data_IF_506924812445
#
_entry.id   IF_506924812445
#
_cell.length_a   1.000
_cell.length_b   1.000
_cell.length_c   1.000
_cell.angle_alpha   90.00
_cell.angle_beta   90.00
_cell.angle_gamma   90.00
#
_symmetry.space_group_name_H-M   'P 1'
#
loop_
_entity.id
_entity.type
_entity.pdbx_description
1 polymer ?
#
# COMPACT_ATOMS: atom_id res chain seq x y z
N UNK A 1 -95.32 -38.45 27.78
CA UNK A 1 -94.28 -38.39 27.20
C UNK A 1 -93.45 -39.77 27.54
N UNK A 2 -93.07 -40.94 27.37
CA UNK A 2 -92.80 -41.78 27.70
C UNK A 2 -91.24 -41.90 27.31
N UNK A 3 -90.00 -41.74 27.91
CA UNK A 3 -88.86 -41.95 27.65
C UNK A 3 -88.18 -43.20 27.28
N UNK A 4 -87.69 -43.49 26.35
CA UNK A 4 -87.61 -44.64 25.66
C UNK A 4 -86.08 -44.78 25.31
N UNK A 5 -85.16 -46.07 26.21
CA UNK A 5 -84.04 -46.23 25.97
C UNK A 5 -83.76 -47.21 25.25
N UNK A 6 -82.67 -46.87 24.35
CA UNK A 6 -82.52 -47.84 23.23
C UNK A 6 -80.96 -48.00 23.35
N UNK A 7 -80.38 -49.75 23.66
CA UNK A 7 -79.01 -49.88 23.24
C UNK A 7 -78.50 -50.60 22.65
N UNK A 8 -78.36 -50.51 21.33
CA UNK A 8 -78.10 -50.99 20.38
C UNK A 8 -76.86 -52.44 20.20
N UNK A 9 -77.18 -53.45 19.89
CA UNK A 9 -75.99 -54.64 20.07
C UNK A 9 -75.91 -54.55 18.32
N UNK A 10 -75.73 -53.88 17.89
CA UNK A 10 -75.53 -54.08 16.53
C UNK A 10 -75.59 -52.94 15.68
N UNK A 11 -75.23 -52.92 14.11
CA UNK A 11 -74.92 -51.46 13.73
C UNK A 11 -76.11 -51.04 12.60
N UNK A 12 -76.86 -51.97 12.76
CA UNK A 12 -78.40 -51.79 12.73
C UNK A 12 -79.53 -52.71 13.13
N UNK A 13 -80.38 -51.92 14.00
CA UNK A 13 -81.33 -52.88 15.12
C UNK A 13 -82.66 -52.41 14.83
N UNK A 14 -83.78 -52.82 14.13
CA UNK A 14 -84.51 -52.77 14.25
C UNK A 14 -85.62 -53.41 15.59
N UNK A 15 -86.71 -52.73 16.09
CA UNK A 15 -87.76 -53.42 17.51
C UNK A 15 -88.91 -52.33 17.09
N UNK A 16 -89.59 -53.33 17.98
CA UNK A 16 -91.11 -52.93 18.29
C UNK A 16 -91.79 -52.35 19.86
N UNK A 17 -92.12 -51.43 19.81
CA UNK A 17 -93.09 -51.13 21.12
C UNK A 17 -94.46 -51.53 20.72
N UNK A 18 -95.17 -52.05 21.89
CA UNK A 18 -96.42 -52.22 22.03
C UNK A 18 -97.33 -51.29 22.72
N UNK A 19 -98.11 -50.21 22.29
CA UNK A 19 -98.97 -49.50 23.37
C UNK A 19 -100.42 -50.88 23.17
N UNK A 20 -100.59 -51.26 24.45
CA UNK A 20 -101.69 -52.15 25.15
C UNK A 20 -103.01 -50.84 25.07
N UNK A 21 -103.72 -51.01 24.79
CA UNK A 21 -104.46 -49.69 24.49
C UNK A 21 -106.08 -50.38 25.57
N UNK A 22 -106.67 -50.03 26.44
CA UNK A 22 -107.87 -50.48 27.10
C UNK A 22 -109.05 -49.75 26.71
N UNK A 23 -109.95 -49.84 25.86
CA UNK A 23 -111.13 -49.25 25.66
C UNK A 23 -112.54 -50.25 26.04
N UNK A 24 -112.63 -49.71 26.86
CA UNK A 24 -114.26 -50.94 27.57
C UNK A 24 -113.66 -52.22 28.36
N UNK A 25 -114.57 -53.04 27.19
CA UNK A 25 -114.06 -54.62 27.25
C UNK A 25 -112.87 -55.15 26.39
N UNK A 26 -112.28 -54.41 25.28
CA UNK A 26 -111.33 -54.63 24.09
C UNK A 26 -110.01 -54.45 24.77
N UNK A 27 -108.99 -55.12 24.21
CA UNK A 27 -107.78 -54.99 25.02
C UNK A 27 -106.83 -54.94 23.27
N UNK A 28 -106.65 -53.82 22.94
CA UNK A 28 -106.06 -54.31 21.71
C UNK A 28 -104.71 -53.62 22.10
N UNK A 29 -103.44 -53.83 20.52
CA UNK A 29 -102.03 -53.69 20.94
C UNK A 29 -101.32 -52.51 20.03
N UNK A 30 -101.04 -51.43 19.72
CA UNK A 30 -100.72 -51.06 18.31
C UNK A 30 -99.09 -50.83 18.58
N UNK A 31 -98.31 -51.36 17.71
CA UNK A 31 -97.12 -51.26 17.65
C UNK A 31 -96.63 -49.91 16.75
N UNK A 32 -95.42 -50.07 17.09
CA UNK A 32 -94.64 -48.62 16.72
C UNK A 32 -93.34 -49.75 16.86
N UNK A 33 -92.54 -49.65 14.79
CA UNK A 33 -91.77 -49.83 14.80
C UNK A 33 -90.56 -48.82 14.88
N UNK A 34 -89.17 -48.88 15.50
CA UNK A 34 -88.65 -48.72 15.72
C UNK A 34 -87.55 -48.90 14.71
N UNK A 35 -86.44 -48.30 14.43
CA UNK A 35 -85.36 -48.39 13.08
C UNK A 35 -84.33 -47.46 14.26
N UNK A 36 -83.27 -48.19 14.54
CA UNK A 36 -81.94 -47.52 14.79
C UNK A 36 -80.63 -48.08 13.68
N UNK A 37 -80.05 -46.83 13.71
CA UNK A 37 -78.34 -47.53 12.98
C UNK A 37 -77.35 -47.02 14.25
N UNK A 38 -76.73 -47.92 14.31
CA UNK A 38 -74.79 -47.43 14.70
C UNK A 38 -74.18 -47.07 13.61
N UNK A 39 -74.07 -45.87 13.51
CA UNK A 39 -72.95 -45.45 13.27
C UNK A 39 -71.87 -45.49 13.51
N UNK A 40 -70.44 -45.83 12.97
CA UNK A 40 -69.17 -46.01 14.01
C UNK A 40 -68.27 -44.43 12.80
N UNK A 41 -68.44 -43.43 13.03
CA UNK A 41 -67.99 -42.43 12.40
C UNK A 41 -66.16 -42.50 12.46
N UNK A 42 -66.09 -42.33 10.64
CA UNK A 42 -64.74 -42.43 10.66
C UNK A 42 -64.11 -41.37 9.96
N UNK A 43 -63.01 -40.79 10.55
CA UNK A 43 -62.21 -39.69 9.73
C UNK A 43 -60.95 -40.05 9.38
N UNK A 44 -60.41 -39.86 8.46
CA UNK A 44 -59.56 -39.90 7.61
C UNK A 44 -58.39 -38.87 8.00
N UNK A 45 -56.93 -38.55 8.09
CA UNK A 45 -55.76 -37.52 7.59
C UNK A 45 -55.00 -37.84 7.34
N UNK A 46 -54.16 -37.06 6.89
CA UNK A 46 -52.37 -37.42 6.61
C UNK A 46 -51.60 -37.65 7.43
N UNK A 47 -51.38 -38.57 8.07
CA UNK A 47 -50.55 -39.49 9.43
C UNK A 47 -49.57 -38.38 9.20
N UNK A 48 -48.41 -38.38 8.28
CA UNK A 48 -47.18 -38.04 7.83
C UNK A 48 -46.93 -37.05 6.87
N UNK A 49 -46.58 -35.73 7.13
CA UNK A 49 -46.29 -34.37 6.26
C UNK A 49 -44.61 -34.15 5.83
N UNK A 50 -43.99 -34.62 4.69
CA UNK A 50 -42.26 -34.08 4.66
C UNK A 50 -42.81 -32.56 3.73
N UNK A 51 -41.84 -31.46 4.76
CA UNK A 51 -41.64 -30.25 4.47
C UNK A 51 -40.52 -30.40 3.87
N UNK A 52 -40.57 -29.52 2.44
CA UNK A 52 -38.99 -29.28 1.92
C UNK A 52 -38.20 -28.60 2.77
N UNK A 53 -36.96 -28.72 2.42
CA UNK A 53 -35.51 -27.73 3.46
C UNK A 53 -36.04 -26.59 3.54
N UNK A 54 -36.25 -26.34 4.39
CA UNK A 54 -36.39 -24.66 4.97
C UNK A 54 -34.48 -23.70 4.79
N UNK A 55 -34.45 -22.92 4.36
CA UNK A 55 -33.22 -22.12 4.67
C UNK A 55 -33.08 -21.15 5.67
N UNK A 56 -32.97 -20.83 6.53
CA UNK A 56 -33.16 -20.32 7.64
C UNK A 56 -33.40 -18.44 7.42
N UNK A 57 -32.40 -18.21 6.70
CA UNK A 57 -32.10 -16.95 6.19
C UNK A 57 -32.96 -16.59 5.04
N UNK A 58 -33.51 -17.23 4.44
CA UNK A 58 -34.56 -16.76 3.33
C UNK A 58 -36.00 -17.09 3.30
N UNK A 59 -36.46 -18.18 4.34
CA UNK A 59 -37.74 -19.37 4.72
C UNK A 59 -38.04 -19.35 5.45
N UNK A 60 -37.63 -18.85 6.53
CA UNK A 60 -37.76 -19.35 8.23
C UNK A 60 -39.15 -20.12 8.35
N UNK A 61 -40.01 -19.57 7.95
CA UNK A 61 -41.35 -20.29 8.28
C UNK A 61 -41.64 -21.12 6.86
N UNK A 62 -42.79 -22.08 6.88
CA UNK A 62 -43.27 -22.94 6.17
C UNK A 62 -44.90 -23.15 6.47
N UNK A 63 -45.91 -22.87 5.82
CA UNK A 63 -47.62 -23.36 5.77
C UNK A 63 -47.49 -24.73 4.82
N UNK A 64 -48.52 -25.63 5.60
CA UNK A 64 -48.47 -27.09 6.23
C UNK A 64 -49.47 -27.26 6.00
N UNK A 65 -50.53 -27.30 4.77
CA UNK A 65 -52.02 -27.33 4.86
C UNK A 65 -52.07 -29.39 5.04
N UNK A 66 -53.04 -29.61 6.48
CA UNK A 66 -53.73 -30.97 6.30
C UNK A 66 -54.80 -30.83 6.35
N UNK A 67 -55.43 -32.20 5.46
CA UNK A 67 -57.20 -32.21 5.26
C UNK A 67 -57.60 -33.44 6.18
N UNK A 68 -58.47 -32.87 6.93
CA UNK A 68 -59.20 -33.91 7.90
C UNK A 68 -60.52 -34.18 7.35
N UNK A 69 -60.49 -35.68 7.03
CA UNK A 69 -62.14 -35.75 6.06
C UNK A 69 -63.05 -36.86 6.77
N UNK A 70 -64.17 -36.48 6.67
CA UNK A 70 -65.23 -37.47 7.34
C UNK A 70 -65.32 -38.43 6.69
N UNK A 71 -65.38 -40.07 6.45
CA UNK A 71 -65.93 -40.74 5.84
C UNK A 71 -67.26 -41.10 5.17
N UNK A 72 -68.40 -39.68 6.47
CA UNK A 72 -69.68 -40.12 6.76
C UNK A 72 -70.48 -38.58 6.50
N UNK A 73 -71.60 -38.70 7.15
CA UNK A 73 -72.21 -37.05 7.67
C UNK A 73 -72.29 -37.00 9.01
N UNK A 74 -71.32 -37.38 9.44
CA UNK A 74 -71.35 -36.86 10.74
C UNK A 74 -70.61 -35.15 11.06
N UNK A 75 -71.18 -34.67 12.06
CA UNK A 75 -70.44 -33.37 12.35
C UNK A 75 -69.67 -33.74 13.65
N UNK A 76 -68.19 -33.32 13.12
CA UNK A 76 -67.05 -33.62 14.03
C UNK A 76 -67.05 -32.16 14.93
N UNK A 77 -66.57 -32.34 16.41
CA UNK A 77 -66.09 -31.16 17.14
C UNK A 77 -65.17 -31.46 17.73
N UNK A 78 -64.03 -30.72 17.44
CA UNK A 78 -62.47 -30.39 18.04
C UNK A 78 -62.74 -30.04 19.73
N UNK A 79 -62.26 -31.62 20.40
CA UNK A 79 -62.32 -31.16 21.82
C UNK A 79 -61.07 -30.74 22.49
N UNK A 80 -60.22 -30.97 22.14
CA UNK A 80 -59.08 -30.45 22.26
C UNK A 80 -57.95 -30.88 20.89
N UNK A 81 -56.88 -29.28 20.93
CA UNK A 81 -55.27 -29.51 20.06
C UNK A 81 -54.53 -29.38 20.98
N UNK A 82 -53.41 -29.96 20.42
CA UNK A 82 -51.98 -30.01 21.23
C UNK A 82 -51.01 -30.27 19.91
N UNK A 83 -49.96 -29.21 19.85
CA UNK A 83 -49.03 -29.46 18.96
C UNK A 83 -47.56 -29.30 19.77
N UNK A 84 -46.65 -30.39 19.64
CA UNK A 84 -45.53 -30.08 20.08
C UNK A 84 -44.17 -29.71 18.84
N UNK A 85 -43.70 -29.09 19.52
CA UNK A 85 -42.73 -28.45 18.60
C UNK A 85 -42.79 -27.01 17.80
N UNK A 86 -41.71 -26.27 17.33
CA UNK A 86 -41.32 -25.02 16.70
C UNK A 86 -42.64 -24.87 15.81
N UNK A 87 -43.93 -24.93 16.10
CA UNK A 87 -45.10 -24.77 15.30
C UNK A 87 -46.49 -23.89 16.04
N UNK A 88 -47.21 -23.41 14.78
CA UNK A 88 -48.56 -23.14 15.61
C UNK A 88 -49.44 -23.73 14.33
N UNK A 89 -50.45 -24.05 14.79
CA UNK A 89 -51.98 -24.28 13.93
C UNK A 89 -53.27 -23.11 14.42
N UNK A 90 -53.74 -23.13 13.22
CA UNK A 90 -55.41 -22.52 13.10
C UNK A 90 -56.34 -22.87 13.91
N UNK A 91 -56.22 -24.40 13.43
CA UNK A 91 -57.37 -25.21 14.05
C UNK A 91 -57.50 -25.08 15.77
N UNK A 92 -58.82 -24.45 16.15
CA UNK A 92 -58.93 -24.10 17.45
C UNK A 92 -60.23 -25.26 18.27
N UNK A 93 -60.23 -25.67 19.38
CA UNK A 93 -61.24 -25.90 20.92
C UNK A 93 -62.95 -25.75 20.19
N UNK A 94 -63.48 -26.09 19.75
CA UNK A 94 -65.12 -26.04 19.42
C UNK A 94 -65.10 -25.96 17.86
N UNK A 95 -64.15 -25.94 17.50
CA UNK A 95 -64.23 -25.75 15.50
C UNK A 95 -65.19 -26.90 15.60
N UNK A 96 -66.30 -26.95 14.59
CA UNK A 96 -67.19 -28.03 13.82
C UNK A 96 -67.61 -28.13 12.60
N UNK A 97 -67.37 -29.36 11.69
CA UNK A 97 -66.53 -29.78 10.39
C UNK A 97 -67.91 -30.97 10.25
N UNK A 98 -68.10 -31.26 8.69
CA UNK A 98 -68.85 -32.47 8.15
C UNK A 98 -68.39 -33.11 7.71
N UNK A 99 -67.96 -32.50 6.84
CA UNK A 99 -66.81 -33.46 5.42
C UNK A 99 -65.78 -33.11 5.63
N UNK A 100 -65.28 -32.35 5.45
CA UNK A 100 -63.96 -31.76 5.15
C UNK A 100 -63.30 -30.42 5.90
N UNK A 101 -61.79 -30.36 6.73
CA UNK A 101 -61.92 -29.31 7.41
C UNK A 101 -60.20 -29.29 7.02
N UNK A 102 -59.88 -28.25 6.46
CA UNK A 102 -58.29 -27.93 6.11
C UNK A 102 -57.81 -26.96 7.40
N UNK A 103 -56.46 -27.99 8.09
CA UNK A 103 -55.54 -27.31 8.77
C UNK A 103 -54.23 -26.88 8.61
N UNK A 104 -54.14 -25.56 9.17
CA UNK A 104 -53.11 -25.23 8.29
C UNK A 104 -52.10 -24.86 9.86
N UNK A 105 -50.74 -25.39 9.57
CA UNK A 105 -49.65 -25.38 10.44
C UNK A 105 -48.60 -24.66 9.96
N UNK A 106 -48.31 -23.44 10.71
CA UNK A 106 -47.00 -23.02 10.41
C UNK A 106 -46.14 -23.17 11.07
N UNK A 107 -45.03 -23.19 10.61
CA UNK A 107 -43.70 -24.18 10.85
C UNK A 107 -42.76 -23.39 10.68
N UNK A 108 -42.40 -23.19 12.00
CA UNK A 108 -40.75 -22.58 12.48
C UNK A 108 -39.61 -23.01 12.78
N UNK A 109 -39.03 -23.53 12.73
CA UNK A 109 -37.41 -23.96 13.22
C UNK A 109 -36.91 -23.12 13.24
N UNK A 110 -36.12 -23.64 15.20
CA UNK A 110 -35.44 -22.74 15.45
C UNK A 110 -34.01 -23.06 15.62
N UNK A 111 -33.89 -23.97 15.49
CA UNK A 111 -32.71 -24.91 15.23
C UNK A 111 -32.34 -25.51 13.79
N UNK A 112 -30.71 -25.56 13.39
CA UNK A 112 -30.08 -26.40 12.12
C UNK A 112 -30.35 -27.66 11.99
N UNK A 113 -31.06 -28.43 11.05
CA UNK A 113 -31.09 -30.17 11.23
C UNK A 113 -32.31 -30.67 11.18
N UNK A 114 -32.77 -31.66 11.53
CA UNK A 114 -34.01 -32.56 10.86
C UNK A 114 -34.93 -31.87 12.33
N UNK A 115 -36.37 -31.58 12.00
CA UNK A 115 -36.90 -31.08 12.85
C UNK A 115 -38.08 -32.04 12.48
N UNK A 116 -39.32 -32.38 14.11
CA UNK A 116 -40.31 -33.34 14.00
C UNK A 116 -41.44 -32.31 15.17
N UNK A 117 -42.73 -32.22 13.83
CA UNK A 117 -43.61 -31.72 14.99
C UNK A 117 -44.80 -32.48 15.05
N UNK A 118 -45.40 -32.55 16.21
CA UNK A 118 -46.51 -33.23 16.32
C UNK A 118 -48.03 -32.71 16.55
N UNK A 119 -48.32 -32.68 15.59
CA UNK A 119 -50.15 -31.74 16.16
C UNK A 119 -51.16 -33.48 16.31
N UNK A 120 -51.56 -32.78 17.87
CA UNK A 120 -52.91 -34.14 18.36
C UNK A 120 -54.16 -33.46 18.11
N UNK A 121 -55.44 -33.73 17.71
CA UNK A 121 -56.52 -32.96 17.62
C UNK A 121 -57.31 -34.59 17.74
N UNK A 122 -58.07 -33.94 19.33
CA UNK A 122 -59.03 -34.67 19.73
C UNK A 122 -60.44 -34.25 19.18
N UNK A 123 -61.29 -35.52 18.90
CA UNK A 123 -62.31 -35.17 18.72
C UNK A 123 -63.86 -36.29 18.77
N UNK A 124 -64.87 -35.05 19.25
CA UNK A 124 -66.28 -35.88 19.01
C UNK A 124 -67.40 -36.23 18.30
N UNK A 125 -67.87 -37.15 18.00
CA UNK A 125 -68.67 -37.65 19.63
C UNK A 125 -67.85 -38.68 19.64
N UNK A 126 -66.71 -39.45 19.35
CA UNK A 126 -66.10 -40.95 19.64
C UNK A 126 -65.15 -40.92 20.25
N UNK A 127 -64.51 -39.43 20.83
CA UNK A 127 -63.67 -39.48 21.49
C UNK A 127 -62.22 -39.81 20.84
N UNK A 128 -62.63 -39.68 19.09
CA UNK A 128 -61.44 -39.54 17.93
C UNK A 128 -59.96 -38.97 18.06
N UNK A 129 -58.62 -39.41 18.40
CA UNK A 129 -57.63 -38.83 18.26
C UNK A 129 -56.85 -38.63 17.18
N UNK A 130 -56.10 -37.66 16.33
CA UNK A 130 -56.33 -37.31 14.74
C UNK A 130 -54.91 -37.46 15.26
N UNK A 131 -53.66 -38.23 15.24
CA UNK A 131 -51.99 -37.46 15.10
C UNK A 131 -51.42 -37.10 14.00
N UNK A 132 -51.19 -35.81 13.67
CA UNK A 132 -50.50 -35.32 12.19
C UNK A 132 -49.00 -35.61 12.65
N UNK A 133 -47.58 -35.92 12.06
CA UNK A 133 -46.25 -36.06 12.29
C UNK A 133 -46.11 -35.13 10.65
N UNK A 134 -45.13 -33.95 10.95
CA UNK A 134 -45.37 -32.64 10.12
C UNK A 134 -43.22 -33.14 10.40
N UNK A 135 -42.51 -33.39 9.29
CA UNK A 135 -41.30 -33.73 9.57
C UNK A 135 -40.41 -32.75 8.26
N UNK A 136 -39.34 -32.21 8.44
CA UNK A 136 -38.13 -31.35 7.86
C UNK A 136 -37.15 -31.41 7.96
N UNK A 137 -36.63 -30.42 7.13
CA UNK A 137 -34.90 -30.25 7.53
C UNK A 137 -34.97 -28.76 7.59
N UNK A 138 -34.42 -28.01 8.56
CA UNK A 138 -33.88 -26.69 8.40
C UNK A 138 -31.70 -26.56 8.18
N UNK A 139 -31.89 -25.88 7.23
CA UNK A 139 -30.35 -25.32 6.78
C UNK A 139 -29.94 -23.90 7.15
N UNK A 140 -28.92 -23.99 7.69
CA UNK A 140 -28.02 -22.56 7.75
C UNK A 140 -27.37 -22.13 6.53
N UNK A 141 -26.94 -20.83 6.17
CA UNK A 141 -25.80 -20.29 4.94
C UNK A 141 -24.93 -19.46 6.05
N UNK A 142 -24.10 -20.15 5.95
CA UNK A 142 -22.40 -19.38 6.58
C UNK A 142 -21.59 -19.39 6.19
N UNK A 143 -20.87 -18.26 6.11
CA UNK A 143 -19.73 -18.72 5.04
C UNK A 143 -18.53 -17.88 5.84
N UNK A 144 -17.42 -18.24 5.97
CA UNK A 144 -16.06 -17.00 6.84
C UNK A 144 -15.04 -16.96 5.74
N UNK A 145 -14.45 -16.28 6.39
CA UNK A 145 -13.28 -15.44 5.10
C UNK A 145 -12.12 -15.00 5.77
N UNK A 146 -11.05 -15.02 5.21
CA UNK A 146 -9.29 -14.64 5.16
C UNK A 146 -9.90 -13.06 5.48
N UNK A 147 -9.74 -12.68 7.26
CA UNK A 147 -10.50 -11.11 7.09
C UNK A 147 -9.26 -9.85 6.75
N UNK A 148 -7.80 -10.08 6.81
CA UNK A 148 -6.71 -9.18 6.74
C UNK A 148 -5.61 -10.20 5.73
N UNK A 149 -5.13 -9.40 4.81
CA UNK A 149 -3.79 -9.73 4.52
C UNK A 149 -2.88 -8.84 4.21
N UNK A 150 -1.45 -8.73 4.89
CA UNK A 150 -0.44 -7.54 5.31
C UNK A 150 0.77 -8.57 4.45
N UNK A 151 0.70 -7.50 3.42
CA UNK A 151 1.81 -8.01 2.69
C UNK A 151 3.25 -6.79 3.14
N UNK A 152 4.16 -7.55 3.29
CA UNK A 152 5.47 -7.33 4.17
C UNK A 152 6.72 -7.80 3.25
N UNK A 153 6.34 -7.13 1.75
CA UNK A 153 8.18 -6.73 0.98
C UNK A 153 7.75 -5.75 1.22
N UNK A 154 9.04 -4.98 1.73
CA UNK A 154 9.38 -3.67 1.62
C UNK A 154 10.07 -3.37 0.49
N UNK A 155 10.16 -3.34 -0.60
CA UNK A 155 11.14 -3.37 -1.83
C UNK A 155 10.31 -2.59 -2.98
N UNK A 156 10.02 -1.80 -3.29
CA UNK A 156 9.23 -0.80 -4.32
C UNK A 156 9.81 -1.52 -5.70
N UNK A 157 8.65 -1.72 -5.98
CA UNK A 157 8.59 -2.52 -7.58
C UNK A 157 8.59 -3.89 -7.75
N UNK A 158 9.15 -4.52 -6.23
CA UNK A 158 9.24 -6.22 -6.20
C UNK A 158 7.26 -6.90 -6.31
N UNK A 159 7.14 -8.08 -6.66
CA UNK A 159 5.81 -8.78 -6.64
C UNK A 159 5.73 -9.57 -5.26
N UNK A 160 4.41 -9.36 -4.59
CA UNK A 160 4.39 -10.28 -3.60
C UNK A 160 2.65 -11.02 -3.93
N UNK A 161 2.55 -12.32 -3.55
CA UNK A 161 1.61 -13.26 -3.74
C UNK A 161 0.64 -13.46 -2.12
N UNK A 162 0.14 -13.03 -2.10
CA UNK A 162 -1.35 -13.89 -0.89
C UNK A 162 -2.08 -14.24 -1.15
N UNK A 163 -2.73 -15.42 -0.59
CA UNK A 163 -4.05 -15.96 -0.61
C UNK A 163 -5.16 -15.93 0.05
N UNK A 164 -6.16 -15.46 0.13
CA UNK A 164 -7.07 -15.55 0.75
C UNK A 164 -7.64 -16.56 0.75
N UNK A 165 -8.56 -17.37 1.44
CA UNK A 165 -9.43 -18.28 1.83
C UNK A 165 -10.88 -18.09 2.12
N UNK A 166 -11.86 -18.05 1.23
CA UNK A 166 -13.19 -18.01 1.52
C UNK A 166 -14.10 -19.58 1.97
N UNK A 167 -14.60 -20.26 3.65
CA UNK A 167 -15.19 -20.94 3.43
C UNK A 167 -16.68 -21.49 3.37
N UNK A 168 -17.20 -22.47 2.91
CA UNK A 168 -18.81 -22.30 3.49
C UNK A 168 -18.78 -23.03 4.38
N UNK A 169 -19.23 -22.48 5.81
CA UNK A 169 -19.35 -22.91 6.96
C UNK A 169 -20.58 -23.65 7.60
N UNK A 170 -21.34 -23.13 6.55
CA UNK A 170 -23.01 -23.73 6.64
C UNK A 170 -23.41 -25.42 6.59
N UNK A 171 -24.53 -25.56 6.25
CA UNK A 171 -24.86 -26.65 6.24
C UNK A 171 -25.51 -26.79 4.91
N UNK A 172 -25.92 -25.56 3.91
CA UNK A 172 -26.39 -26.03 2.33
C UNK A 172 -25.37 -25.28 1.34
N UNK A 173 -25.13 -25.76 0.13
CA UNK A 173 -24.33 -25.38 -0.71
C UNK A 173 -24.73 -23.56 -0.80
N UNK A 174 -23.41 -22.58 -1.29
CA UNK A 174 -23.64 -21.04 -1.50
C UNK A 174 -22.93 -21.25 -3.07
N UNK A 175 -23.73 -20.08 -3.61
CA UNK A 175 -23.47 -19.24 -5.26
C UNK A 175 -22.54 -18.37 -4.70
N UNK A 176 -20.94 -18.27 -5.43
CA UNK A 176 -20.37 -17.19 -5.49
C UNK A 176 -20.86 -16.32 -6.42
N UNK A 177 -21.69 -15.45 -7.24
CA UNK A 177 -21.22 -14.73 -8.43
C UNK A 177 -20.22 -13.99 -8.80
N UNK A 178 -19.60 -13.49 -7.81
CA UNK A 178 -18.22 -12.33 -8.33
C UNK A 178 -17.00 -12.22 -7.24
N UNK A 179 -16.26 -11.73 -7.36
CA UNK A 179 -15.15 -11.41 -6.85
C UNK A 179 -14.34 -10.14 -7.09
N UNK A 180 -15.05 -8.94 -6.70
CA UNK A 180 -14.51 -7.42 -6.84
C UNK A 180 -13.01 -7.84 -6.36
N UNK A 181 -12.87 -6.76 -7.79
CA UNK A 181 -11.05 -6.56 -8.11
C UNK A 181 -11.08 -5.48 -7.48
N UNK A 182 -9.68 -5.65 -6.69
CA UNK A 182 -8.72 -4.46 -5.57
C UNK A 182 -8.65 -3.33 -7.06
N UNK A 183 -8.38 -1.89 -6.68
CA UNK A 183 -7.19 -1.30 -6.91
C UNK A 183 -5.78 -1.25 -7.39
N UNK A 184 -5.36 -0.68 -8.27
CA UNK A 184 -3.77 -0.62 -7.98
C UNK A 184 -3.07 -0.43 -6.92
N UNK A 185 -2.49 -0.97 -6.02
CA UNK A 185 -1.31 -1.83 -6.49
C UNK A 185 -1.77 -2.93 -6.35
N UNK A 186 -2.78 -3.68 -5.81
CA UNK A 186 -3.06 -5.19 -6.08
C UNK A 186 -3.93 -5.78 -7.28
N UNK A 187 -3.88 -6.52 -7.41
CA UNK A 187 -4.47 -7.36 -8.39
C UNK A 187 -4.84 -8.77 -8.38
N UNK A 188 -6.00 -9.01 -8.90
CA UNK A 188 -6.60 -10.60 -8.73
C UNK A 188 -5.80 -11.48 -9.42
N UNK A 189 -5.08 -12.39 -9.46
CA UNK A 189 -4.62 -13.57 -10.50
C UNK A 189 -4.90 -14.52 -10.31
N UNK A 190 -6.00 -14.98 -9.55
CA UNK A 190 -6.05 -16.48 -9.29
C UNK A 190 -7.48 -16.52 -8.56
N UNK A 191 -8.65 -17.43 -8.93
CA UNK A 191 -9.50 -17.98 -7.98
C UNK A 191 -9.74 -19.65 -8.56
N UNK A 192 -10.03 -20.39 -6.95
CA UNK A 192 -9.52 -21.53 -7.39
C UNK A 192 -10.76 -22.29 -6.35
N UNK A 193 -12.20 -22.54 -6.42
CA UNK A 193 -12.46 -22.53 -8.10
C UNK A 193 -12.64 -21.29 -8.78
N UNK A 194 -12.70 -21.17 -10.05
CA UNK A 194 -13.18 -20.33 -11.06
C UNK A 194 -14.47 -19.71 -10.71
N UNK A 195 -14.64 -18.32 -10.52
CA UNK A 195 -15.77 -17.38 -10.09
C UNK A 195 -16.85 -17.38 -11.58
N UNK A 196 -18.11 -17.42 -11.62
CA UNK A 196 -18.75 -17.80 -10.71
C UNK A 196 -18.87 -19.31 -10.38
N UNK A 197 -19.13 -20.02 -8.90
CA UNK A 197 -19.06 -21.02 -8.62
C UNK A 197 -19.99 -21.48 -7.75
N UNK A 198 -20.18 -23.00 -7.36
CA UNK A 198 -20.80 -23.15 -5.86
C UNK A 198 -19.79 -24.02 -4.83
N UNK A 199 -19.65 -23.57 -3.68
CA UNK A 199 -19.14 -24.20 -2.69
C UNK A 199 -20.28 -24.99 -1.79
N UNK A 200 -19.81 -26.26 -1.79
CA UNK A 200 -20.44 -26.93 -0.78
C UNK A 200 -20.13 -26.81 0.82
N UNK A 201 -20.85 -27.40 1.78
CA UNK A 201 -20.33 -27.36 2.70
C UNK A 201 -18.92 -28.23 3.03
N UNK A 202 -18.13 -27.10 3.77
CA UNK A 202 -16.28 -27.40 4.22
C UNK A 202 -15.94 -27.22 2.81
N UNK A 203 -16.18 -27.10 1.12
CA UNK A 203 -15.76 -26.41 0.68
C UNK A 203 -15.06 -25.32 0.85
N UNK A 204 -14.02 -24.09 -0.07
CA UNK A 204 -13.20 -23.50 -0.44
C UNK A 204 -13.36 -22.59 -1.10
N UNK A 205 -13.46 -21.08 -1.66
CA UNK A 205 -12.81 -20.62 -2.57
C UNK A 205 -11.58 -19.85 -2.21
N UNK A 206 -10.25 -19.71 -2.92
CA UNK A 206 -9.23 -19.62 -2.61
C UNK A 206 -8.95 -18.61 -3.89
N UNK A 207 -8.17 -16.91 -2.93
CA UNK A 207 -8.08 -15.90 -4.00
C UNK A 207 -7.19 -15.36 -4.30
N UNK A 208 -6.06 -15.52 -5.21
CA UNK A 208 -4.68 -15.59 -5.10
C UNK A 208 -4.51 -14.14 -5.56
N UNK A 209 -4.12 -12.56 -4.84
CA UNK A 209 -4.12 -11.32 -4.69
C UNK A 209 -2.41 -11.31 -4.94
N UNK A 210 -1.93 -10.58 -5.69
CA UNK A 210 -0.61 -9.50 -6.32
C UNK A 210 -0.19 -8.74 -6.03
N UNK A 211 0.40 -8.17 -5.16
CA UNK A 211 0.79 -6.24 -5.18
C UNK A 211 2.17 -6.33 -5.42
N UNK A 212 2.13 -5.39 -7.01
CA UNK A 212 3.11 -4.46 -6.93
C UNK A 212 3.65 -3.61 -5.97
N UNK A 213 4.77 -3.51 -4.99
CA UNK A 213 5.04 -3.17 -4.33
C UNK A 213 5.27 -1.33 -4.61
N UNK A 214 4.60 -0.26 -4.12
CA UNK A 214 4.82 0.83 -4.31
C UNK A 214 4.89 2.16 -3.06
N UNK A 215 5.58 2.64 -3.50
CA UNK A 215 6.39 4.05 -2.12
C UNK A 215 5.05 4.19 -1.40
N UNK A 216 4.67 4.26 -0.29
CA UNK A 216 3.56 4.72 0.44
C UNK A 216 2.78 3.43 1.29
N UNK A 217 1.57 4.18 1.83
CA UNK A 217 0.49 3.02 2.47
C UNK A 217 -0.16 2.77 1.80
N UNK A 218 -0.63 1.74 1.24
CA UNK A 218 -2.12 1.27 0.31
C UNK A 218 -2.61 0.35 0.93
N UNK A 219 -4.06 0.55 1.69
CA UNK A 219 -5.22 -0.03 1.93
C UNK A 219 -6.48 -0.19 0.87
N UNK A 220 -6.50 -1.75 0.76
CA UNK A 220 -7.62 -1.85 -0.09
C UNK A 220 -8.82 -3.14 0.70
N UNK A 221 -9.67 -3.55 -0.27
CA UNK A 221 -10.50 -4.79 0.05
C UNK A 221 -10.71 -5.32 -0.99
N UNK A 222 -10.80 -6.79 -1.30
CA UNK A 222 -11.31 -8.28 -1.37
C UNK A 222 -12.44 -8.10 -1.00
N UNK A 223 -13.74 -8.18 -1.74
CA UNK A 223 -15.05 -8.50 -2.07
C UNK A 223 -15.60 -9.80 -2.79
N UNK A 224 -15.89 -10.59 -1.96
CA UNK A 224 -16.67 -11.75 -2.76
C UNK A 224 -17.65 -11.64 -2.41
N UNK A 225 -18.69 -11.89 -3.34
CA UNK A 225 -20.35 -11.77 -2.80
C UNK A 225 -20.83 -13.20 -3.57
N UNK A 226 -21.39 -13.70 -2.30
CA UNK A 226 -22.32 -14.27 -2.36
C UNK A 226 -24.13 -14.11 -2.55
N UNK A 227 -24.47 -14.82 -3.93
CA UNK A 227 -26.10 -14.56 -4.14
C UNK A 227 -27.01 -15.93 -3.55
N UNK A 228 -26.67 -16.32 -3.67
CA UNK A 228 -27.77 -17.75 -3.47
C UNK A 228 -27.26 -18.57 -2.40
N UNK A 229 -27.91 -19.19 -1.49
CA UNK A 229 -29.16 -19.17 -1.68
C UNK A 229 -30.15 -17.72 -0.62
N UNK A 230 -29.11 -16.85 0.05
CA UNK A 230 -28.79 -15.82 0.73
C UNK A 230 -27.57 -15.06 -0.22
N UNK A 231 -28.43 -13.14 -0.05
CA UNK A 231 -27.74 -12.40 -0.10
C UNK A 231 -26.63 -12.15 1.01
N UNK A 232 -25.45 -11.96 0.44
CA UNK A 232 -24.24 -11.85 1.58
C UNK A 232 -22.87 -11.69 0.87
N UNK A 233 -22.10 -11.15 1.65
CA UNK A 233 -20.91 -10.48 1.22
C UNK A 233 -19.84 -11.08 2.52
N UNK A 234 -18.40 -11.22 1.52
CA UNK A 234 -16.97 -11.37 2.46
C UNK A 234 -16.32 -10.67 1.98
N UNK A 235 -15.83 -9.88 3.28
CA UNK A 235 -14.55 -9.01 2.97
C UNK A 235 -13.11 -9.37 3.29
N UNK A 236 -12.07 -9.21 2.90
CA UNK A 236 -10.80 -9.04 3.34
C UNK A 236 -10.28 -7.83 3.17
N UNK A 237 -9.73 -7.22 3.94
CA UNK A 237 -8.86 -6.33 4.03
C UNK A 237 -7.26 -6.81 3.44
N UNK A 238 -6.59 -5.65 2.51
CA UNK A 238 -5.68 -5.38 2.07
C UNK A 238 -4.73 -4.14 2.54
N UNK A 239 -3.53 -4.82 2.99
CA UNK A 239 -2.53 -3.78 3.48
C UNK A 239 -1.38 -3.86 3.37
N UNK A 240 -0.79 -2.74 2.95
CA UNK A 240 0.84 -2.74 2.14
C UNK A 240 1.46 -1.75 2.56
N UNK A 241 2.73 -1.53 2.96
CA UNK A 241 3.06 -0.72 3.27
C UNK A 241 4.66 -0.35 2.97
N UNK A 242 5.36 0.87 1.86
CA UNK A 242 6.81 0.37 1.70
C UNK A 242 7.43 1.88 1.81
N UNK A 243 8.28 1.80 2.50
CA UNK A 243 9.38 3.30 2.37
C UNK A 243 10.65 2.73 1.81
N UNK A 244 11.38 3.78 0.79
CA UNK A 244 12.12 4.13 0.69
C UNK A 244 13.31 5.22 1.17
N UNK A 245 14.28 5.39 1.71
CA UNK A 245 15.32 6.67 2.04
C UNK A 245 16.19 6.36 1.16
N UNK A 246 16.66 6.81 0.25
CA UNK A 246 17.90 7.35 -0.17
C UNK A 246 18.70 8.36 0.37
N UNK A 247 20.27 8.04 0.94
CA UNK A 247 20.99 8.72 1.63
C UNK A 247 22.04 9.05 0.32
N UNK A 248 22.11 10.73 0.11
CA UNK A 248 23.34 11.43 -0.54
C UNK A 248 24.17 11.97 -0.06
N UNK A 249 25.65 11.92 -0.02
CA UNK A 249 26.85 12.88 0.26
C UNK A 249 27.62 13.27 -0.13
N UNK A 250 27.83 14.56 0.41
CA UNK A 250 29.67 14.66 -0.03
C UNK A 250 30.54 15.13 1.16
N UNK A 251 31.59 14.01 1.05
CA UNK A 251 32.33 14.40 2.18
C UNK A 251 33.28 15.64 2.70
N UNK A 252 33.70 15.91 3.57
CA UNK A 252 34.72 17.16 3.65
C UNK A 252 36.32 16.78 2.93
N UNK A 253 36.48 17.58 2.41
CA UNK A 253 37.78 17.66 1.48
C UNK A 253 38.64 18.80 1.83
N UNK A 254 40.32 18.35 1.66
CA UNK A 254 41.12 19.68 1.57
C UNK A 254 42.40 19.57 0.46
N UNK A 255 41.87 20.75 -0.36
CA UNK A 255 42.80 21.18 -1.42
C UNK A 255 43.64 22.26 -1.37
N UNK A 256 44.55 22.00 -1.73
CA UNK A 256 46.06 23.61 -2.17
C UNK A 256 45.13 24.28 -3.19
N UNK A 257 45.93 25.79 -3.12
CA UNK A 257 45.40 26.69 -4.35
C UNK A 257 45.73 26.44 -5.44
N UNK A 258 44.89 26.29 -6.46
CA UNK A 258 45.04 25.79 -8.20
C UNK A 258 45.32 24.47 -8.20
N UNK A 259 45.44 23.67 -7.25
CA UNK A 259 45.06 22.05 -7.58
C UNK A 259 43.73 21.68 -7.95
N UNK A 260 43.87 21.13 -9.26
CA UNK A 260 43.43 20.05 -9.77
C UNK A 260 42.21 18.96 -8.86
N UNK A 261 41.45 18.88 -7.90
CA UNK A 261 40.90 18.11 -7.02
C UNK A 261 38.87 17.56 -7.85
N UNK A 262 38.91 16.50 -6.24
CA UNK A 262 37.33 16.17 -7.21
C UNK A 262 36.53 15.70 -6.06
N UNK A 263 35.31 16.50 -6.15
CA UNK A 263 34.21 16.29 -5.28
C UNK A 263 33.20 15.44 -5.60
N UNK A 264 33.44 14.08 -4.74
CA UNK A 264 32.53 12.96 -4.86
C UNK A 264 31.06 12.61 -4.66
N UNK A 265 30.38 12.50 -5.33
CA UNK A 265 28.76 12.36 -4.53
C UNK A 265 28.68 11.26 -4.99
N UNK A 266 28.32 11.05 -3.02
CA UNK A 266 28.18 9.30 -2.36
C UNK A 266 26.83 9.28 -2.62
N UNK A 267 26.79 7.73 -2.75
CA UNK A 267 25.41 7.06 -2.33
C UNK A 267 25.54 6.10 -1.19
N UNK A 268 25.08 6.61 0.29
CA UNK A 268 25.71 6.81 1.38
C UNK A 268 24.54 5.47 1.97
N UNK A 269 23.40 5.49 1.52
CA UNK A 269 22.16 4.69 1.78
C UNK A 269 21.40 4.41 0.65
N UNK A 270 21.60 3.33 0.76
CA UNK A 270 20.50 2.79 -0.83
C UNK A 270 19.35 2.70 -0.36
N UNK A 271 18.38 2.92 -1.37
CA UNK A 271 16.90 3.09 -1.28
C UNK A 271 16.35 1.65 -1.60
N UNK A 272 15.03 1.09 -1.17
CA UNK A 272 14.79 -0.34 -0.99
C UNK A 272 13.80 0.14 -2.14
N UNK A 273 14.60 0.19 -3.52
CA UNK A 273 13.73 0.01 -4.22
C UNK A 273 14.55 -1.09 -5.68
N UNK A 274 13.48 -1.83 -6.41
CA UNK A 274 14.56 -2.59 -6.87
C UNK A 274 15.63 -1.88 -7.83
N UNK A 275 16.33 -2.13 -8.18
CA UNK A 275 17.60 -2.28 -8.76
C UNK A 275 17.64 -2.11 -10.19
N UNK A 276 16.27 -2.83 -10.50
CA UNK A 276 16.31 -3.00 -11.74
C UNK A 276 15.28 -2.09 -12.57
N UNK A 277 14.94 -0.96 -11.60
CA UNK A 277 14.23 0.07 -11.35
C UNK A 277 14.76 1.61 -11.57
N UNK A 278 16.12 1.51 -10.98
CA UNK A 278 16.84 2.57 -10.70
C UNK A 278 17.51 2.60 -11.76
N UNK A 279 17.18 3.58 -12.83
CA UNK A 279 17.72 3.41 -14.59
C UNK A 279 18.78 4.89 -14.14
N UNK A 280 18.31 5.82 -13.71
CA UNK A 280 18.83 7.35 -14.26
C UNK A 280 18.54 7.99 -12.82
N UNK A 281 19.64 8.90 -12.30
CA UNK A 281 19.42 9.99 -11.16
C UNK A 281 19.40 11.10 -11.81
N UNK A 282 19.05 12.14 -10.79
CA UNK A 282 19.27 13.88 -11.30
C UNK A 282 19.12 13.90 -9.75
N UNK A 283 20.44 15.18 -9.74
CA UNK A 283 21.05 15.84 -8.47
C UNK A 283 21.41 17.44 -8.14
N UNK A 284 21.18 18.02 -7.77
CA UNK A 284 22.57 19.54 -7.96
C UNK A 284 22.91 20.00 -6.35
N UNK A 285 24.02 20.14 -7.07
CA UNK A 285 24.97 21.04 -5.85
C UNK A 285 25.16 22.45 -6.28
N UNK A 286 25.68 22.91 -4.96
CA UNK A 286 25.98 24.46 -5.48
C UNK A 286 26.92 24.29 -4.30
N UNK A 287 27.83 25.79 -4.71
CA UNK A 287 29.10 25.92 -4.01
C UNK A 287 28.88 27.39 -4.14
N UNK A 288 30.04 28.25 -3.39
CA UNK A 288 30.73 29.66 -3.97
C UNK A 288 31.56 29.60 -5.11
N UNK A 289 31.38 30.28 -6.20
CA UNK A 289 31.86 30.35 -7.49
C UNK A 289 33.51 31.55 -7.00
N UNK A 290 33.70 31.88 -5.92
CA UNK A 290 34.76 32.66 -5.34
C UNK A 290 35.76 31.67 -4.85
N UNK A 291 35.22 30.65 -4.61
CA UNK A 291 36.27 28.92 -3.88
C UNK A 291 36.73 28.29 -4.67
N UNK A 292 35.73 28.13 -5.99
CA UNK A 292 36.08 26.83 -6.45
C UNK A 292 35.38 27.37 -8.23
N UNK A 293 36.31 27.12 -8.83
CA UNK A 293 36.16 26.73 -10.28
C UNK A 293 35.76 25.31 -10.95
N UNK A 294 34.58 25.29 -11.62
CA UNK A 294 34.39 23.93 -12.14
C UNK A 294 33.61 24.06 -13.73
N UNK A 295 33.89 23.38 -14.70
CA UNK A 295 33.72 23.34 -16.02
C UNK A 295 32.94 22.08 -16.25
N UNK A 296 31.42 21.90 -17.19
CA UNK A 296 30.81 21.15 -17.70
C UNK A 296 31.83 19.68 -17.89
N UNK A 297 31.23 18.92 -17.82
CA UNK A 297 31.45 17.63 -17.96
C UNK A 297 31.08 16.42 -17.72
N UNK A 298 31.64 14.98 -18.18
CA UNK A 298 31.18 14.05 -17.67
C UNK A 298 32.13 12.49 -17.35
N UNK A 299 32.11 11.71 -16.56
CA UNK A 299 32.23 10.46 -16.27
C UNK A 299 31.87 10.09 -17.00
N UNK A 300 32.48 8.21 -16.36
CA UNK A 300 31.59 7.28 -17.07
C UNK A 300 30.42 7.23 -16.29
N UNK A 301 29.64 7.60 -14.97
CA UNK A 301 28.52 7.47 -14.52
C UNK A 301 27.64 8.39 -14.75
N UNK A 302 28.20 9.88 -14.79
CA UNK A 302 26.83 11.36 -15.22
C UNK A 302 27.85 11.83 -15.85
N UNK A 303 26.66 12.57 -16.14
CA UNK A 303 26.94 14.17 -16.75
C UNK A 303 27.19 15.43 -16.32
N UNK A 304 27.30 16.38 -16.40
CA UNK A 304 27.04 17.44 -15.43
C UNK A 304 27.19 18.66 -16.08
N UNK A 305 26.14 19.32 -16.01
CA UNK A 305 26.03 21.09 -16.20
C UNK A 305 26.87 22.05 -15.10
N UNK A 306 27.19 23.41 -15.64
CA UNK A 306 27.01 23.93 -14.98
C UNK A 306 26.87 25.57 -14.58
N UNK A 307 25.92 26.25 -14.02
CA UNK A 307 25.57 27.84 -14.20
C UNK A 307 25.76 27.98 -13.18
N UNK A 308 26.24 29.48 -13.77
CA UNK A 308 26.63 30.71 -12.67
C UNK A 308 25.69 31.65 -12.06
N UNK A 309 25.03 31.67 -11.17
CA UNK A 309 23.91 32.16 -10.40
C UNK A 309 24.06 33.04 -9.17
N UNK A 310 24.37 34.55 -9.66
CA UNK A 310 25.18 35.81 -8.84
C UNK A 310 26.81 35.13 -8.58
N UNK A 311 26.89 34.78 -6.99
CA UNK A 311 27.96 34.27 -6.65
C UNK A 311 27.97 32.74 -6.71
N UNK A 312 27.15 32.17 -6.72
CA UNK A 312 26.93 30.65 -6.86
C UNK A 312 27.30 29.85 -8.32
N UNK A 313 28.01 29.05 -7.87
CA UNK A 313 27.64 28.16 -8.93
C UNK A 313 26.98 26.86 -8.85
N UNK A 314 25.93 26.49 -9.38
CA UNK A 314 25.23 25.07 -9.77
C UNK A 314 25.35 24.39 -10.32
N UNK A 315 25.63 22.91 -10.30
CA UNK A 315 26.45 21.97 -11.05
C UNK A 315 24.69 20.94 -10.83
N UNK A 316 24.11 20.92 -12.22
CA UNK A 316 23.26 19.87 -12.27
C UNK A 316 23.57 18.23 -12.77
N UNK A 317 23.41 17.31 -11.98
CA UNK A 317 24.01 16.23 -12.73
C UNK A 317 23.02 15.30 -13.01
N UNK A 318 23.18 14.51 -14.20
CA UNK A 318 22.42 13.81 -14.18
C UNK A 318 23.32 12.22 -14.76
N UNK A 319 23.00 11.42 -14.06
CA UNK A 319 23.38 10.19 -14.12
C UNK A 319 23.07 8.59 -14.02
N UNK A 320 23.50 7.46 -14.57
CA UNK A 320 23.18 5.93 -14.37
C UNK A 320 23.77 5.42 -13.64
N UNK A 321 22.68 4.96 -12.76
CA UNK A 321 23.49 4.15 -11.58
C UNK A 321 23.86 2.68 -11.76
N UNK A 322 25.17 2.67 -11.58
CA UNK A 322 25.56 1.36 -12.25
C UNK A 322 25.71 0.41 -11.22
N UNK A 323 25.25 0.47 -9.46
CA UNK A 323 25.52 -0.62 -8.59
C UNK A 323 26.34 0.08 -7.36
N UNK A 324 27.35 1.18 -7.85
CA UNK A 324 27.98 1.71 -7.42
C UNK A 324 27.69 2.44 -6.12
N UNK A 325 28.68 3.06 -5.02
CA UNK A 325 28.05 4.08 -3.80
C UNK A 325 28.89 5.19 -4.72
N UNK A 326 29.38 5.33 -5.55
CA UNK A 326 29.94 6.71 -5.92
C UNK A 326 28.97 6.93 -7.12
N UNK A 327 28.27 8.13 -7.44
CA UNK A 327 27.43 8.82 -8.05
C UNK A 327 27.85 9.34 -9.18
N UNK A 328 29.02 10.80 -8.81
CA UNK A 328 29.77 11.42 -10.08
C UNK A 328 31.18 11.81 -8.95
N UNK A 329 31.96 11.76 -10.08
CA UNK A 329 33.09 12.37 -9.68
C UNK A 329 33.60 13.79 -10.33
N UNK A 330 33.27 14.90 -9.41
CA UNK A 330 33.08 16.53 -10.67
C UNK A 330 34.66 16.62 -10.01
N UNK A 331 35.22 17.26 -11.34
CA UNK A 331 37.12 17.87 -10.72
C UNK A 331 36.62 19.32 -10.93
N UNK A 332 36.96 19.71 -10.19
CA UNK A 332 37.08 21.26 -9.21
C UNK A 332 38.07 22.15 -9.03
N UNK A 333 38.53 23.41 -9.49
CA UNK A 333 39.92 23.86 -9.27
C UNK A 333 39.67 24.36 -8.19
N UNK A 334 40.38 25.12 -7.28
CA UNK A 334 40.33 25.89 -5.97
C UNK A 334 41.41 27.21 -6.24
N UNK A 335 40.51 27.95 -6.15
CA UNK A 335 40.61 29.78 -6.48
C UNK A 335 41.51 30.24 -5.67
N UNK A 336 41.84 31.09 -5.46
CA UNK A 336 42.13 32.19 -4.68
C UNK A 336 41.46 32.96 -3.74
N UNK A 337 40.58 31.97 -2.58
CA UNK A 337 39.23 32.96 -2.15
C UNK A 337 40.02 33.88 -1.10
N UNK A 338 39.61 34.79 -0.24
CA UNK A 338 39.65 34.89 0.91
C UNK A 338 39.28 34.25 1.89
N UNK A 339 38.60 33.18 2.17
CA UNK A 339 37.75 32.05 2.91
C UNK A 339 39.21 30.97 2.79
N UNK A 340 38.76 30.75 3.99
CA UNK A 340 40.14 28.85 3.42
C UNK A 340 39.00 27.64 3.96
N UNK A 341 37.78 28.05 3.73
CA UNK A 341 36.36 26.93 3.70
C UNK A 341 35.21 27.58 2.72
N UNK A 342 34.70 26.41 1.80
CA UNK A 342 33.62 26.52 0.87
C UNK A 342 32.73 25.64 1.32
N UNK A 343 31.26 25.72 1.33
CA UNK A 343 30.14 24.59 1.98
C UNK A 343 30.20 24.13 0.47
N UNK A 344 29.45 22.72 0.26
CA UNK A 344 29.05 22.16 -0.70
C UNK A 344 28.16 21.51 -0.38
N UNK A 345 26.91 22.49 -0.87
CA UNK A 345 25.68 21.87 -0.49
C UNK A 345 24.48 21.43 -1.50
N UNK A 346 23.70 20.50 -0.95
CA UNK A 346 22.97 19.57 -1.73
C UNK A 346 21.41 20.93 -2.59
N UNK A 347 21.24 21.16 -3.06
CA UNK A 347 20.42 22.02 -3.79
C UNK A 347 18.82 20.80 -2.93
N UNK A 348 17.74 21.27 -2.49
CA UNK A 348 16.89 20.38 -1.83
C UNK A 348 15.42 20.43 -2.49
N UNK A 349 15.17 21.51 -3.78
CA UNK A 349 14.01 21.41 -4.63
C UNK A 349 14.71 21.91 -5.81
N UNK A 350 14.55 21.14 -6.89
CA UNK A 350 13.84 19.49 -6.56
C UNK A 350 14.21 18.77 -6.14
N UNK A 351 15.61 18.57 -5.61
CA UNK A 351 15.77 17.91 -4.61
C UNK A 351 16.90 16.40 -5.48
N UNK A 352 17.73 15.46 -4.75
CA UNK A 352 17.82 14.04 -5.66
C UNK A 352 16.55 13.75 -6.11
N UNK A 353 16.45 12.88 -7.37
CA UNK A 353 15.52 12.05 -7.65
C UNK A 353 16.15 10.83 -7.75
N UNK A 354 15.42 9.93 -8.21
CA UNK A 354 14.84 8.50 -8.83
C UNK A 354 14.50 9.10 -10.21
N UNK A 355 14.27 8.74 -11.78
CA UNK A 355 13.65 8.72 -12.39
C UNK A 355 12.66 8.06 -12.53
N UNK A 356 11.05 8.66 -12.58
CA UNK A 356 10.09 7.28 -12.46
C UNK A 356 9.51 6.65 -10.98
N UNK A 357 10.30 6.49 -10.11
CA UNK A 357 10.72 6.33 -8.86
C UNK A 357 10.28 7.70 -7.31
N UNK A 358 10.04 7.57 -6.28
CA UNK A 358 9.49 7.93 -5.22
C UNK A 358 10.44 7.29 -3.87
N UNK A 359 11.39 7.94 -3.20
CA UNK A 359 12.07 8.19 -2.14
C UNK A 359 12.10 9.11 -1.40
N UNK A 360 12.07 8.75 -0.02
CA UNK A 360 12.97 10.28 1.00
C UNK A 360 13.85 10.13 0.89
N UNK A 361 14.70 11.60 0.59
CA UNK A 361 16.30 11.25 0.46
C UNK A 361 16.68 12.06 1.75
N UNK A 362 17.88 11.90 2.72
CA UNK A 362 18.66 12.64 3.20
C UNK A 362 20.06 12.68 2.59
N UNK A 363 20.49 14.40 2.95
CA UNK A 363 21.39 14.66 2.46
C UNK A 363 22.76 15.27 3.43
N UNK A 364 23.78 14.36 3.47
CA UNK A 364 24.69 15.01 4.22
C UNK A 364 25.67 16.16 2.97
N UNK A 365 25.75 17.21 3.53
CA UNK A 365 26.32 18.28 2.78
C UNK A 365 27.81 18.19 2.92
N UNK A 366 28.68 19.03 2.23
CA UNK A 366 29.92 18.41 2.42
C UNK A 366 30.31 20.18 2.38
N UNK A 367 32.13 20.10 2.59
CA UNK A 367 32.62 21.15 2.75
C UNK A 367 34.25 21.17 2.50
N UNK A 368 35.05 22.08 1.64
CA UNK A 368 36.31 22.25 0.93
C UNK A 368 37.14 23.25 1.87
N UNK A 369 38.39 22.80 2.44
CA UNK A 369 38.97 23.52 2.99
C UNK A 369 39.92 23.85 2.29
N UNK A 370 40.07 25.13 1.91
CA UNK A 370 41.32 25.43 1.40
C UNK A 370 42.42 25.99 1.72
N UNK A 371 43.39 25.03 1.91
CA UNK A 371 44.95 25.28 2.76
C UNK A 371 45.85 26.09 2.08
N UNK A 372 46.48 26.56 2.94
CA UNK A 372 47.58 27.69 2.65
C UNK A 372 47.14 28.99 2.00
N UNK A 373 45.58 29.36 2.24
CA UNK A 373 45.49 30.90 2.10
C UNK A 373 46.29 32.48 2.33
N UNK A 374 46.57 31.31 3.45
CA UNK A 374 47.67 32.98 4.04
C UNK A 374 49.12 32.99 3.82
N UNK A 375 49.93 31.29 3.69
CA UNK A 375 51.24 31.54 2.99
C UNK A 375 51.59 32.06 1.86
N UNK A 376 50.09 32.25 0.74
CA UNK A 376 50.08 32.78 -0.39
C UNK A 376 50.37 34.28 -0.67
N UNK A 377 49.84 34.84 0.59
CA UNK A 377 50.13 36.30 1.00
C UNK A 377 51.56 37.25 0.68
N UNK A 378 52.28 35.87 0.88
CA UNK A 378 53.57 36.59 0.38
C UNK A 378 54.29 35.87 -1.28
N UNK A 379 53.00 35.59 -2.27
CA UNK A 379 53.31 35.61 -3.45
C UNK A 379 52.36 36.23 -3.91
N UNK A 380 52.44 37.90 -3.94
CA UNK A 380 52.28 38.30 -5.07
C UNK A 380 53.01 38.37 -6.14
N UNK A 381 52.57 37.20 -7.08
CA UNK A 381 53.83 37.31 -8.30
C UNK A 381 52.68 36.54 -9.24
N UNK A 382 51.76 37.19 -10.14
CA UNK A 382 51.26 36.53 -11.34
C UNK A 382 52.73 36.07 -12.09
N UNK A 383 52.49 34.99 -12.50
CA UNK A 383 53.65 34.73 -13.52
C UNK A 383 52.37 35.38 -14.80
N UNK A 384 52.94 36.33 -15.37
CA UNK A 384 52.84 36.49 -17.03
C UNK A 384 54.26 36.50 -17.84
N UNK A 385 53.70 35.15 -18.51
CA UNK A 385 54.37 34.96 -20.10
C UNK A 385 56.13 34.53 -19.26
N UNK A 386 55.48 33.86 -18.44
CA UNK A 386 56.94 32.56 -17.99
C UNK A 386 58.15 33.51 -17.74
N UNK A 387 58.48 33.90 -17.51
CA UNK A 387 59.80 34.51 -16.90
C UNK A 387 59.35 35.08 -15.67
N UNK A 388 60.34 34.76 -14.84
CA UNK A 388 60.16 34.26 -13.38
C UNK A 388 60.40 35.87 -12.84
N UNK A 389 59.96 35.85 -11.56
CA UNK A 389 59.91 37.13 -10.44
C UNK A 389 61.97 37.73 -10.53
N UNK A 390 61.44 39.06 -10.56
CA UNK A 390 62.95 39.16 -10.23
C UNK A 390 62.72 40.06 -8.82
N UNK A 391 63.86 39.66 -8.42
CA UNK A 391 64.57 39.97 -6.96
C UNK A 391 65.81 40.64 -6.68
N UNK A 392 66.15 41.66 -5.82
CA UNK A 392 67.32 42.26 -5.68
C UNK A 392 67.65 42.30 -4.31
N UNK A 393 69.06 41.60 -4.37
CA UNK A 393 69.58 41.45 -2.88
C UNK A 393 70.69 42.03 -3.03
N UNK A 394 71.66 42.56 -1.84
CA UNK A 394 70.59 43.11 -0.87
C UNK A 394 69.68 44.42 -0.95
N UNK A 395 68.80 44.84 -0.47
CA UNK A 395 67.62 46.00 -0.65
C UNK A 395 67.83 46.71 0.77
N UNK A 396 68.38 47.86 1.38
CA UNK A 396 68.56 48.44 0.56
C UNK A 396 70.46 47.68 0.10
N UNK A 397 70.80 48.77 -1.40
CA UNK A 397 72.15 48.49 -1.67
C UNK A 397 73.58 49.56 -1.06
N UNK A 398 74.64 49.10 -1.08
CA UNK A 398 75.19 49.58 -0.49
C UNK A 398 76.28 49.69 -2.09
N UNK A 399 77.26 48.75 -2.33
CA UNK A 399 78.35 48.72 -3.09
C UNK A 399 77.44 47.76 -4.78
N UNK A 400 77.20 46.76 -4.47
CA UNK A 400 76.75 45.49 -5.53
C UNK A 400 75.34 44.97 -5.14
N UNK A 401 74.64 45.05 -6.03
CA UNK A 401 73.44 44.60 -5.66
C UNK A 401 73.51 43.44 -7.04
N UNK A 402 72.95 42.41 -5.90
CA UNK A 402 72.63 40.68 -7.03
C UNK A 402 71.30 40.83 -7.41
N UNK A 403 70.84 40.77 -8.68
CA UNK A 403 69.91 40.57 -9.55
C UNK A 403 69.92 38.72 -8.97
N UNK A 404 68.41 38.39 -8.94
CA UNK A 404 67.79 37.09 -9.20
C UNK A 404 66.66 37.14 -10.20
N UNK A 405 66.52 35.59 -11.04
CA UNK A 405 65.67 35.44 -11.75
C UNK A 405 65.04 34.03 -11.24
N UNK A 406 63.76 33.94 -11.25
CA UNK A 406 63.23 33.01 -10.76
C UNK A 406 62.72 32.09 -12.40
N UNK A 407 63.61 31.81 -13.40
CA UNK A 407 63.62 31.07 -14.32
C UNK A 407 64.93 30.74 -14.28
N UNK A 408 65.26 29.17 -14.92
CA UNK A 408 66.20 28.50 -14.99
C UNK A 408 67.08 28.54 -16.39
N UNK A 409 66.35 29.43 -16.80
CA UNK A 409 66.70 30.11 -18.63
C UNK A 409 67.66 30.82 -18.73
N UNK A 410 68.88 30.84 -19.57
CA UNK A 410 69.84 31.87 -20.03
C UNK A 410 69.33 33.01 -20.96
N UNK A 411 68.80 33.49 -20.13
CA UNK A 411 68.02 35.27 -20.84
C UNK A 411 69.49 36.10 -21.16
N UNK A 412 69.47 36.99 -22.36
CA UNK A 412 70.11 38.38 -22.71
C UNK A 412 69.11 39.42 -22.08
N UNK A 413 69.81 40.05 -21.38
CA UNK A 413 69.02 41.08 -20.53
C UNK A 413 69.39 42.65 -20.88
N UNK A 414 68.98 43.59 -20.65
CA UNK A 414 69.34 44.74 -20.99
C UNK A 414 68.88 45.23 -19.53
N UNK A 415 69.58 46.13 -18.71
CA UNK A 415 69.41 46.01 -17.26
C UNK A 415 69.80 48.02 -17.22
N UNK A 416 69.13 48.60 -16.73
CA UNK A 416 68.93 50.37 -16.64
C UNK A 416 68.46 50.57 -15.73
N UNK A 417 69.84 51.07 -14.81
CA UNK A 417 68.95 52.04 -13.44
C UNK A 417 68.76 53.70 -13.78
N UNK A 418 67.73 54.06 -13.55
CA UNK A 418 67.10 55.56 -13.82
C UNK A 418 66.67 56.15 -12.03
N UNK A 419 67.49 57.59 -12.59
CA UNK A 419 67.09 58.12 -11.00
C UNK A 419 65.60 58.82 -11.20
N UNK A 420 65.00 59.16 -10.30
CA UNK A 420 63.89 59.79 -9.67
C UNK A 420 63.60 60.64 -11.00
N UNK A 421 64.23 61.62 -11.71
CA UNK A 421 64.43 62.46 -13.00
C UNK A 421 63.58 61.80 -14.10
N UNK A 422 64.07 60.30 -14.26
CA UNK A 422 63.92 59.29 -15.62
C UNK A 422 65.03 58.99 -16.54
N UNK A 423 65.99 59.73 -15.62
CA UNK A 423 67.11 59.51 -16.74
C UNK A 423 68.25 57.85 -16.46
N UNK A 424 68.46 57.58 -17.61
CA UNK A 424 69.07 55.90 -17.27
C UNK A 424 70.48 56.71 -16.23
N UNK A 425 70.85 56.21 -15.45
CA UNK A 425 72.24 56.82 -14.74
C UNK A 425 73.54 55.57 -14.96
N UNK A 426 72.93 54.13 -15.15
CA UNK A 426 73.60 53.16 -15.44
C UNK A 426 73.22 52.63 -16.69
N UNK A 427 73.51 51.45 -17.52
CA UNK A 427 73.14 50.71 -18.04
C UNK A 427 74.02 49.70 -18.40
N UNK A 428 73.47 48.49 -18.58
CA UNK A 428 74.12 47.28 -19.16
C UNK A 428 73.66 46.17 -19.27
N UNK A 429 74.14 45.52 -20.37
CA UNK A 429 73.77 44.61 -21.24
C UNK A 429 74.65 43.30 -20.88
N UNK A 430 73.52 42.23 -20.07
CA UNK A 430 74.47 40.82 -19.90
C UNK A 430 73.32 39.41 -19.95
N UNK A 431 74.14 38.94 -20.07
CA UNK A 431 73.54 37.05 -20.16
C UNK A 431 73.39 36.61 -18.44
N UNK A 432 72.09 36.64 -18.12
CA UNK A 432 71.29 36.12 -16.56
C UNK A 432 70.94 34.80 -16.99
N UNK A 433 71.65 33.57 -16.31
CA UNK A 433 71.35 32.34 -16.18
C UNK A 433 70.41 32.10 -14.75
N UNK A 434 70.58 32.80 -13.79
CA UNK A 434 69.84 33.07 -12.73
C UNK A 434 70.06 33.50 -11.81
N UNK A 435 71.31 34.52 -11.68
CA UNK A 435 71.99 35.55 -10.94
C UNK A 435 72.81 36.36 -11.63
N UNK A 436 72.73 37.87 -11.25
CA UNK A 436 73.96 38.35 -11.72
C UNK A 436 74.13 39.89 -10.86
N UNK A 437 75.45 39.93 -10.79
CA UNK A 437 75.59 41.25 -9.51
C UNK A 437 76.32 42.15 -10.83
N UNK A 438 75.68 43.56 -10.16
CA UNK A 438 75.87 44.98 -10.80
C UNK A 438 76.70 45.46 -9.70
N UNK A 439 77.85 46.12 -10.01
CA UNK A 439 78.15 47.53 -9.24
C UNK A 439 77.51 48.80 -9.42
N UNK A 440 77.41 49.06 -8.35
CA UNK A 440 76.42 50.75 -8.07
C UNK A 440 77.79 51.64 -7.25
N UNK A 441 78.10 51.01 -6.93
CA UNK A 441 79.30 52.04 -6.00
C UNK A 441 79.53 53.66 -6.24
N UNK A 442 79.43 53.65 -7.47
CA UNK A 442 79.90 55.26 -8.57
C UNK A 442 78.35 56.14 -8.47
N UNK A 443 77.03 55.25 -8.25
CA UNK A 443 75.91 55.89 -7.81
C UNK A 443 75.65 56.38 -6.86
N UNK A 444 74.97 58.26 -6.58
CA UNK A 444 74.74 58.81 -5.33
C UNK A 444 73.57 57.81 -4.46
N UNK A 445 73.58 58.30 -3.13
CA UNK A 445 72.71 57.43 -2.36
C UNK A 445 71.39 58.12 -2.76
N UNK A 446 70.57 57.66 -2.49
CA UNK A 446 69.16 57.68 -3.37
C UNK A 446 68.18 56.97 -3.36
N UNK A 447 67.00 56.87 -3.86
CA UNK A 447 65.96 55.85 -4.41
C UNK A 447 66.29 56.13 -6.65
N UNK A 448 66.28 55.26 -7.16
CA UNK A 448 65.99 54.60 -8.02
C UNK A 448 64.70 53.86 -8.31
N UNK A 449 65.03 53.37 -9.81
CA UNK A 449 64.35 52.74 -10.60
C UNK A 449 65.13 51.36 -11.39
N UNK A 450 65.27 50.17 -11.16
CA UNK A 450 65.89 48.79 -11.68
C UNK A 450 64.84 48.24 -12.55
N UNK A 451 65.28 48.91 -14.28
CA UNK A 451 64.62 48.39 -15.30
C UNK A 451 65.43 47.06 -15.94
N UNK A 452 64.61 45.98 -15.70
CA UNK A 452 65.44 44.71 -16.78
C UNK A 452 64.22 44.38 -18.20
N UNK A 453 65.03 44.32 -19.14
CA UNK A 453 64.58 44.14 -20.64
C UNK A 453 64.84 42.61 -20.87
N UNK A 454 63.75 41.82 -21.12
CA UNK A 454 64.27 40.69 -21.31
C UNK A 454 63.40 40.44 -22.45
N UNK A 455 63.82 39.93 -23.86
CA UNK A 455 63.52 40.00 -25.02
C UNK A 455 62.48 41.30 -25.73
N UNK A 456 60.76 41.12 -25.15
CA UNK A 456 59.88 42.34 -25.40
C UNK A 456 59.42 42.22 -23.99
N UNK A 457 60.02 41.98 -23.14
CA UNK A 457 59.33 41.75 -21.61
C UNK A 457 59.74 43.00 -20.61
N UNK A 458 59.17 44.05 -20.01
CA UNK A 458 60.02 44.98 -18.80
C UNK A 458 59.73 44.40 -17.72
N UNK A 459 60.65 44.26 -16.74
CA UNK A 459 60.53 44.67 -15.74
C UNK A 459 61.01 45.77 -14.83
N UNK A 460 60.47 46.65 -13.75
CA UNK A 460 60.74 47.72 -12.87
C UNK A 460 60.70 47.11 -11.47
N UNK A 461 61.47 47.73 -10.82
CA UNK A 461 61.36 47.22 -9.48
C UNK A 461 62.49 48.92 -8.91
N UNK A 462 61.78 49.13 -7.71
CA UNK A 462 62.55 50.15 -6.82
C UNK A 462 63.38 49.46 -6.41
N UNK A 463 64.51 50.73 -6.36
CA UNK A 463 65.97 50.16 -5.76
C UNK A 463 66.37 51.70 -4.74
N UNK A 464 66.88 51.37 -3.60
CA UNK A 464 67.26 52.40 -2.83
C UNK A 464 68.95 52.17 -2.64
N UNK A 465 69.36 52.71 -2.85
CA UNK A 465 71.15 52.94 -2.75
C UNK A 465 71.62 53.57 -1.57
N UNK A 466 72.57 53.34 -0.86
CA UNK A 466 72.68 53.80 0.94
C UNK A 466 73.74 54.30 1.20
#
# INVERSE_FOLDING_TARGET
>A
MIPIQWIPSSAMSAGRLGFVILDGACIDTQWIDIDGKVSAPRIAATPFVDVSTLILCQNSRAEVDVELTSQDTTTWEVSDVSIVGSATTDITIGTRFVSRRTVRVNVTPTQVGPYEIILTIRLQPCDTNVVIRIRGNAVDVSADGTPLLVYTEPVIGRRQSLRSAYTNTGTTDIHISAVTAPQAPFTITTTTPVVPCVLTPGQQLFVDVELLQRFGVHVDSLVVTVDAPCLGTLTTVLQAEATAITGVAMPDLTAGIGVLDTVPVLLVRRPAIDSTLLDEFRVSISWSARELAVSAGQDARASWDVELIDDTIVTNIIGRWDGSDTLALIPVTTLLSPSTRTDLLFIREPGFLWTGQQSLVEYDDGSMTIDDVCATRNIRTILFNGVGALTIAPHPVRETLTLHFDDDRSHSTVIEIINVMGQTVLSATTTIDRECSIDVHELARGSYILRATIGTAERTAPLLIH
#
